data_IF_882078302982
#
_entry.id   IF_882078302982
#
_cell.length_a   1.000
_cell.length_b   1.000
_cell.length_c   1.000
_cell.angle_alpha   90.00
_cell.angle_beta   90.00
_cell.angle_gamma   90.00
#
_symmetry.space_group_name_H-M   'P 1'
#
loop_
_entity.id
_entity.type
_entity.pdbx_description
1 polymer ?
#
# COMPACT_ATOMS: atom_id res chain seq x y z
N UNK A 1 -8.90 -4.34 -2.88
CA UNK A 1 -7.57 -3.16 -2.74
C UNK A 1 -7.86 -2.46 -1.18
N UNK A 2 -7.38 -2.85 -0.23
CA UNK A 2 -7.65 -2.08 1.06
C UNK A 2 -7.09 -0.61 1.05
N UNK A 3 -7.43 0.61 1.30
CA UNK A 3 -6.56 1.69 2.01
C UNK A 3 -6.57 1.67 3.24
N UNK A 4 -5.56 2.43 4.02
CA UNK A 4 -4.95 3.10 4.96
C UNK A 4 -4.69 4.34 4.77
N UNK A 5 -5.73 4.77 6.36
CA UNK A 5 -5.73 6.21 5.75
C UNK A 5 -4.91 6.97 7.40
N UNK A 6 -5.41 6.38 8.13
CA UNK A 6 -4.50 6.64 9.93
C UNK A 6 -3.46 5.74 9.89
N UNK A 7 -2.67 5.92 11.25
CA UNK A 7 -1.89 5.31 12.42
C UNK A 7 -1.56 4.17 12.67
N UNK A 8 -3.32 4.14 13.12
CA UNK A 8 -3.69 3.30 13.99
C UNK A 8 -4.29 2.06 13.14
N UNK A 9 -4.78 2.14 11.86
CA UNK A 9 -4.58 1.26 10.80
C UNK A 9 -3.36 0.95 10.42
N UNK A 10 -2.32 1.40 10.34
CA UNK A 10 -1.16 0.82 9.75
C UNK A 10 -0.75 -0.22 10.70
N UNK A 11 -0.79 0.85 12.20
CA UNK A 11 -0.20 -0.30 13.26
C UNK A 11 -0.81 -1.13 13.67
N UNK A 12 -1.94 -1.61 13.45
CA UNK A 12 -2.78 -2.33 13.20
C UNK A 12 -2.03 -4.16 12.31
N UNK A 13 -2.17 -3.22 11.10
CA UNK A 13 -1.85 -4.09 10.25
C UNK A 13 -0.29 -4.82 10.10
N UNK A 14 0.80 -4.18 10.56
CA UNK A 14 2.19 -4.50 10.90
C UNK A 14 1.98 -5.52 12.17
N UNK A 15 1.29 -5.76 12.36
CA UNK A 15 0.77 -6.29 13.93
C UNK A 15 0.54 -7.79 13.30
N UNK A 16 -0.77 -7.67 12.54
CA UNK A 16 -1.20 -8.96 12.37
C UNK A 16 -0.74 -9.51 10.75
N UNK A 17 0.35 -9.25 9.79
CA UNK A 17 0.42 -9.15 9.16
C UNK A 17 2.11 -9.51 8.90
N UNK A 18 2.15 -10.97 8.61
CA UNK A 18 3.76 -11.42 9.00
C UNK A 18 4.60 -10.69 7.27
N UNK A 19 3.74 -10.10 6.64
CA UNK A 19 4.52 -10.03 5.89
C UNK A 19 3.51 -8.78 4.50
N UNK A 20 3.99 -7.46 4.54
CA UNK A 20 2.52 -6.48 4.08
C UNK A 20 3.51 -5.32 3.43
N UNK A 21 2.87 -5.06 2.17
CA UNK A 21 3.19 -3.92 1.39
C UNK A 21 2.56 -3.05 1.00
N UNK A 22 2.83 -1.80 1.64
CA UNK A 22 2.24 -0.20 2.06
C UNK A 22 2.52 0.25 0.41
N UNK A 23 1.82 0.44 -0.58
CA UNK A 23 2.06 1.56 -1.69
C UNK A 23 1.46 3.17 -1.42
N UNK A 24 2.42 3.76 -1.28
CA UNK A 24 2.29 5.13 -1.13
C UNK A 24 2.34 5.85 -2.54
N UNK A 25 1.13 6.57 -2.95
CA UNK A 25 1.17 7.05 -4.16
C UNK A 25 0.00 8.01 -4.13
N UNK A 26 -0.17 8.60 -4.96
CA UNK A 26 -1.92 9.86 -5.19
C UNK A 26 -2.28 9.86 -6.61
N UNK A 27 -3.52 10.60 -6.74
CA UNK A 27 -3.91 9.89 -8.21
C UNK A 27 -3.30 10.75 -9.21
N UNK A 28 -2.34 12.10 -8.93
CA UNK A 28 -2.05 12.70 -10.04
C UNK A 28 -0.14 11.77 -10.14
N UNK A 29 -0.08 11.00 -9.49
CA UNK A 29 1.13 10.55 -9.53
C UNK A 29 1.04 9.77 -11.08
N UNK A 30 1.61 9.84 -12.30
CA UNK A 30 1.80 9.25 -13.53
C UNK A 30 2.33 7.90 -13.69
N UNK A 31 3.59 8.08 -13.06
CA UNK A 31 4.41 6.65 -13.10
C UNK A 31 3.93 5.61 -11.96
N UNK A 32 3.11 6.29 -11.09
CA UNK A 32 2.24 4.80 -10.29
C UNK A 32 1.36 4.30 -10.38
N UNK A 33 0.36 5.09 -12.12
CA UNK A 33 -0.78 4.22 -12.69
C UNK A 33 0.15 3.06 -13.59
N UNK A 34 1.04 3.01 -13.81
CA UNK A 34 1.94 2.23 -14.78
C UNK A 34 2.41 0.74 -13.58
N UNK A 35 3.22 1.76 -12.66
CA UNK A 35 3.67 0.70 -11.22
C UNK A 35 2.74 -0.07 -10.59
N UNK A 36 1.39 0.42 -10.43
CA UNK A 36 0.91 -0.37 -9.45
C UNK A 36 0.33 -1.18 -9.88
N UNK A 37 -0.46 -1.74 -11.33
CA UNK A 37 -0.78 -3.11 -11.71
C UNK A 37 0.68 -4.02 -11.43
N UNK A 38 1.86 -3.69 -12.09
CA UNK A 38 2.77 -4.69 -12.03
C UNK A 38 3.17 -4.73 -10.57
N UNK A 39 3.79 -3.89 -9.76
CA UNK A 39 3.44 -4.60 -8.62
C UNK A 39 2.42 -5.23 -7.68
N UNK A 40 1.26 -5.21 -8.45
CA UNK A 40 0.31 -6.31 -7.86
C UNK A 40 0.21 -7.15 -8.41
N UNK A 41 0.62 -7.80 -9.39
CA UNK A 41 0.85 -8.84 -10.45
C UNK A 41 2.21 -9.62 -9.63
N UNK A 42 3.05 -9.15 -9.54
CA UNK A 42 4.51 -9.68 -8.52
C UNK A 42 3.80 -9.93 -7.47
N UNK A 43 3.19 -9.56 -6.20
CA UNK A 43 2.96 -9.62 -5.38
C UNK A 43 1.98 -10.78 -5.29
N UNK A 44 0.84 -11.09 -6.23
CA UNK A 44 0.08 -12.35 -6.65
C UNK A 44 0.87 -13.38 -7.06
N UNK A 45 2.00 -13.19 -8.01
CA UNK A 45 2.58 -14.65 -8.37
C UNK A 45 3.67 -15.30 -7.67
N UNK A 46 4.41 -14.16 -7.19
CA UNK A 46 5.62 -14.79 -6.59
C UNK A 46 5.51 -14.18 -4.69
N UNK A 47 4.59 -13.44 -4.02
CA UNK A 47 4.64 -13.44 -2.73
C UNK A 47 2.88 -13.36 -2.15
N UNK A 48 2.48 -14.87 -2.75
CA UNK A 48 0.60 -14.60 -2.32
C UNK A 48 0.70 -14.42 -1.09
N UNK A 49 0.81 -14.36 -0.15
CA UNK A 49 1.08 -14.44 1.44
C UNK A 49 1.15 -12.95 1.85
N UNK A 50 1.60 -11.97 0.93
CA UNK A 50 1.55 -10.77 1.31
C UNK A 50 0.40 -9.89 0.96
N UNK A 51 -0.26 -8.77 1.76
CA UNK A 51 -1.32 -8.13 1.46
C UNK A 51 -0.55 -6.94 0.65
N UNK A 52 -1.22 -6.25 0.10
CA UNK A 52 -0.84 -5.10 -0.32
C UNK A 52 -2.31 -3.62 0.38
N UNK A 53 -2.12 -2.92 0.49
CA UNK A 53 -2.38 -1.84 1.00
C UNK A 53 -2.44 -0.35 0.39
N UNK A 54 -3.36 0.40 -0.20
CA UNK A 54 -2.86 1.37 -0.63
C UNK A 54 -2.78 2.76 0.51
N UNK A 55 -1.70 3.51 0.36
CA UNK A 55 -1.99 4.90 0.76
C UNK A 55 -1.64 6.38 0.01
N UNK A 56 -2.81 6.71 0.37
CA UNK A 56 -2.53 8.43 -0.33
C UNK A 56 -1.81 9.13 0.54
N UNK A 57 -0.74 9.63 -0.12
CA UNK A 57 -0.29 10.68 0.68
C UNK A 57 -0.06 12.03 0.47
N UNK A 58 -1.30 12.23 -0.32
CA UNK A 58 -2.02 13.73 -0.12
C UNK A 58 -2.87 13.58 0.91
N UNK A 59 -3.83 12.44 1.38
CA UNK A 59 -4.72 12.71 2.39
C UNK A 59 -4.21 12.23 3.84
N UNK A 60 -3.37 11.28 3.59
CA UNK A 60 -2.67 11.22 4.92
C UNK A 60 -0.92 11.01 5.33
N UNK A 61 -1.18 12.54 5.17
CA UNK A 61 0.88 12.95 5.45
C UNK A 61 1.12 12.30 6.42
N UNK A 62 0.28 12.14 7.28
CA UNK A 62 0.95 11.44 8.72
C UNK A 62 1.59 10.16 8.48
N UNK A 63 1.42 9.18 7.67
CA UNK A 63 1.46 8.07 6.81
C UNK A 63 2.60 8.09 6.03
N UNK A 64 3.26 9.55 5.41
CA UNK A 64 3.61 9.58 4.41
C UNK A 64 5.53 10.44 5.41
N UNK A 65 5.16 10.80 6.32
CA UNK A 65 5.99 11.70 6.55
C UNK A 65 7.38 10.94 6.96
#
# INVERSE_FOLDING_TARGET
MNTIETTEQYDEVIEKEDAVLFYFSHEQCNVCKVLKPKVAEMLTNEFPKSKMYYCDTKNSAELAA
#
